data_IF_794026866637
#
_entry.id   IF_794026866637
#
_cell.length_a   1.000
_cell.length_b   1.000
_cell.length_c   1.000
_cell.angle_alpha   90.00
_cell.angle_beta   90.00
_cell.angle_gamma   90.00
#
_symmetry.space_group_name_H-M   'P 1'
#
loop_
_entity.id
_entity.type
_entity.pdbx_description
1 polymer ?
#
# COMPACT_ATOMS: atom_id res chain seq x y z
N UNK A 1 -9.04 -20.99 1.67
CA UNK A 1 -7.74 -20.26 1.50
C UNK A 1 -8.39 -19.05 1.19
N UNK A 2 -8.78 -17.66 2.34
CA UNK A 2 -8.76 -16.54 1.36
C UNK A 2 -7.80 -15.91 1.25
N UNK A 3 -7.57 -15.78 -0.06
CA UNK A 3 -6.30 -14.16 -0.44
C UNK A 3 -6.96 -12.84 0.18
N UNK A 4 -6.15 -12.96 1.26
CA UNK A 4 -5.90 -11.39 2.15
C UNK A 4 -5.40 -10.51 1.07
N UNK A 5 -6.49 -9.94 -0.09
CA UNK A 5 -5.72 -8.57 -1.11
C UNK A 5 -6.01 -7.47 0.13
N UNK A 6 -5.12 -6.69 0.45
CA UNK A 6 -5.24 -5.29 0.47
C UNK A 6 -6.49 -4.45 -0.01
N UNK A 7 -7.82 -4.51 0.42
CA UNK A 7 -8.66 -3.59 -0.33
C UNK A 7 -8.42 -2.17 -0.39
N UNK A 8 -9.20 -1.78 -0.65
CA UNK A 8 -9.07 -0.38 -1.03
C UNK A 8 -9.38 0.50 -0.21
N UNK A 9 -10.56 0.21 1.58
CA UNK A 9 -10.53 0.64 2.58
C UNK A 9 -9.59 0.33 3.25
N UNK A 10 -9.00 -0.72 3.24
CA UNK A 10 -7.55 -0.71 4.55
C UNK A 10 -6.65 -0.02 3.70
N UNK A 11 -6.30 0.30 2.44
CA UNK A 11 -5.95 1.81 1.98
C UNK A 11 -5.74 3.10 2.64
N UNK A 12 -6.96 3.21 2.60
CA UNK A 12 -7.89 4.42 2.98
C UNK A 12 -7.16 4.64 4.92
N UNK A 13 -7.57 3.50 5.35
CA UNK A 13 -6.67 3.44 6.66
C UNK A 13 -5.62 3.69 6.94
N UNK A 14 -5.11 2.70 6.62
CA UNK A 14 -3.30 2.38 6.64
C UNK A 14 -2.87 3.47 6.13
N UNK A 15 -3.45 4.82 5.29
CA UNK A 15 -2.90 5.81 4.95
C UNK A 15 -2.99 7.05 5.83
N UNK A 16 -4.20 6.54 6.61
CA UNK A 16 -5.02 7.65 7.49
C UNK A 16 -3.68 7.25 8.99
N UNK A 17 -3.69 6.59 9.21
CA UNK A 17 -2.78 5.79 10.21
C UNK A 17 -1.23 6.42 9.95
N UNK A 18 -0.78 6.35 8.88
CA UNK A 18 0.59 6.50 8.14
C UNK A 18 0.41 8.23 9.17
N UNK A 19 -0.25 8.85 8.41
CA UNK A 19 -0.53 10.49 9.01
C UNK A 19 -0.21 10.37 10.03
N UNK A 20 -1.01 10.35 11.22
CA UNK A 20 -1.32 10.14 12.91
C UNK A 20 -0.22 9.77 12.96
N UNK A 21 0.51 8.64 12.88
CA UNK A 21 2.13 8.21 13.35
C UNK A 21 2.93 8.85 12.83
N UNK A 22 2.97 9.36 11.37
CA UNK A 22 4.14 10.17 11.15
C UNK A 22 5.13 9.65 10.23
N UNK A 23 4.80 8.43 10.50
CA UNK A 23 5.69 7.27 10.41
C UNK A 23 5.74 6.57 8.84
N UNK A 24 6.68 5.49 8.39
CA UNK A 24 6.42 4.88 6.89
C UNK A 24 5.84 3.90 7.87
N UNK A 25 4.76 3.69 7.09
CA UNK A 25 4.23 1.88 7.63
C UNK A 25 4.45 0.99 6.20
N UNK A 26 4.75 -0.20 6.40
CA UNK A 26 5.09 -1.28 5.46
C UNK A 26 4.13 -2.66 5.71
N UNK A 27 3.21 -2.26 4.42
CA UNK A 27 2.34 -3.85 4.85
C UNK A 27 2.74 -5.22 3.69
N UNK A 28 2.91 -5.94 4.34
CA UNK A 28 3.01 -7.32 3.04
C UNK A 28 1.67 -7.95 2.87
N UNK A 29 1.55 -7.74 1.53
CA UNK A 29 0.68 -8.83 0.61
C UNK A 29 1.06 -9.94 0.06
N UNK A 30 0.54 -10.85 -0.64
CA UNK A 30 0.86 -11.90 -1.17
C UNK A 30 2.51 -12.27 -1.62
N UNK A 31 2.62 -10.77 -2.52
CA UNK A 31 3.85 -11.23 -2.96
C UNK A 31 4.65 -9.81 -3.51
N UNK A 32 4.12 -8.63 -2.74
CA UNK A 32 4.11 -7.32 -3.07
C UNK A 32 4.09 -6.68 -1.41
N UNK A 33 5.20 -5.66 -1.61
CA UNK A 33 5.16 -4.92 -0.16
C UNK A 33 4.44 -3.30 -0.75
N UNK A 34 3.56 -3.20 0.50
CA UNK A 34 2.90 -1.80 0.05
C UNK A 34 3.90 -1.24 0.81
N UNK A 35 4.53 0.27 0.73
CA UNK A 35 5.02 1.13 1.60
C UNK A 35 3.64 2.39 1.53
N UNK A 36 3.55 2.57 2.91
CA UNK A 36 2.80 3.77 3.08
C UNK A 36 3.17 4.96 3.46
N UNK A 37 3.04 6.22 3.01
CA UNK A 37 3.97 7.45 3.82
C UNK A 37 2.48 8.40 3.64
N UNK A 38 2.74 9.79 3.95
CA UNK A 38 1.77 10.69 4.38
C UNK A 38 1.18 11.13 2.72
N UNK A 39 1.84 11.07 2.05
CA UNK A 39 1.64 11.40 0.51
C UNK A 39 0.96 10.34 -0.23
N UNK A 40 1.10 9.17 0.26
CA UNK A 40 0.74 8.27 -0.54
C UNK A 40 1.23 6.45 -0.41
N UNK A 41 1.05 5.36 -0.79
CA UNK A 41 1.24 3.81 -1.15
C UNK A 41 1.90 3.54 -2.18
N UNK A 42 3.08 3.20 -2.21
CA UNK A 42 3.90 2.81 -2.97
C UNK A 42 4.24 1.25 -3.06
N UNK A 43 3.45 0.41 -4.05
CA UNK A 43 3.79 -0.92 -3.52
C UNK A 43 4.48 -1.50 -4.93
N UNK A 44 6.00 -2.30 -4.21
CA UNK A 44 7.13 -2.48 -5.14
C UNK A 44 6.88 -4.26 -5.33
N UNK A 45 6.68 -4.62 -6.80
CA UNK A 45 6.47 -5.41 -7.16
C UNK A 45 8.17 -6.19 -8.06
N UNK A 46 9.43 -6.36 -7.37
CA UNK A 46 10.96 -6.71 -7.61
C UNK A 46 11.05 -5.23 -7.94
N UNK A 47 11.93 -5.02 -8.80
CA UNK A 47 12.91 -3.72 -8.84
C UNK A 47 12.46 -2.59 -9.50
N UNK A 48 11.66 -2.51 -10.46
CA UNK A 48 11.06 -1.94 -11.14
C UNK A 48 9.78 -0.51 -10.52
N UNK A 49 10.20 0.43 -10.08
CA UNK A 49 9.75 1.47 -10.03
C UNK A 49 8.82 1.55 -9.13
N UNK A 50 8.61 2.71 -8.48
CA UNK A 50 6.93 3.18 -7.36
C UNK A 50 6.33 3.08 -8.53
N UNK A 51 5.50 2.33 -7.67
CA UNK A 51 3.73 2.42 -9.00
C UNK A 51 3.09 3.16 -7.67
N UNK A 52 2.18 4.56 -8.37
CA UNK A 52 1.98 5.41 -7.60
C UNK A 52 0.20 5.22 -7.43
N UNK A 53 -0.19 5.47 -6.07
CA UNK A 53 -1.29 5.15 -5.94
C UNK A 53 -2.68 4.73 -6.35
N UNK A 54 -3.00 5.59 -7.72
CA UNK A 54 -3.71 5.93 -8.88
C UNK A 54 -4.12 5.12 -9.64
N UNK A 55 -2.66 3.69 -9.42
CA UNK A 55 -2.37 2.92 -10.58
C UNK A 55 -2.31 1.57 -9.18
N UNK A 56 -2.27 1.23 -7.84
CA UNK A 56 -2.70 0.39 -6.94
C UNK A 56 -4.12 0.05 -7.08
N UNK A 57 -4.83 1.32 -6.95
CA UNK A 57 -6.55 0.70 -7.19
C UNK A 57 -7.37 0.36 -8.18
N UNK A 58 -6.22 0.55 -9.44
CA UNK A 58 -6.92 -0.18 -10.41
C UNK A 58 -6.14 -1.41 -11.46
N UNK A 59 -5.16 -1.91 -10.46
CA UNK A 59 -4.56 -3.35 -10.28
C UNK A 59 -5.21 -4.16 -9.29
N UNK A 60 -6.17 -3.80 -8.44
CA UNK A 60 -6.91 -4.65 -6.99
C UNK A 60 -7.99 -5.05 -7.43
#
# INVERSE_FOLDING_TARGET
MKNLRVCGDCHSVIKLMSKIVGCKIIVKDFSHFHHFCVLGCFSLFLPLAPLPDLLCSRRR
#
